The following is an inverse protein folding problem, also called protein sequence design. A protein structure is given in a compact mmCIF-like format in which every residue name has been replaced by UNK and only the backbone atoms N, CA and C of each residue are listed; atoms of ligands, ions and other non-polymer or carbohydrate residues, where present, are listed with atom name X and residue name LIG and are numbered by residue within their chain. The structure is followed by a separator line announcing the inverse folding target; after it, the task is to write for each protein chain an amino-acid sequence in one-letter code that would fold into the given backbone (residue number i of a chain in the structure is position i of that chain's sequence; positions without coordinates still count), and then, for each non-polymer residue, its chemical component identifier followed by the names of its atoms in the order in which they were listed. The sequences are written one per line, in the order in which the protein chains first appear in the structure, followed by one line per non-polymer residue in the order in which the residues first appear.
data_IF_191017577078
#
_entry.id   IF_191017577078
#
_cell.length_a   1.000
_cell.length_b   1.000
_cell.length_c   1.000
_cell.angle_alpha   90.00
_cell.angle_beta   90.00
_cell.angle_gamma   90.00
#
_symmetry.space_group_name_H-M   'P 1'
#
loop_
_entity.id
_entity.type
_entity.pdbx_description
1 polymer ?
#
# COMPACT_ATOMS: atom_id res chain seq x y z
N UNK A 1 9.27 16.64 21.09
CA UNK A 1 9.81 15.16 21.12
C UNK A 1 10.27 14.44 20.30
N UNK A 2 11.44 13.86 20.35
CA UNK A 2 11.79 13.28 18.52
C UNK A 2 10.71 12.05 18.33
N UNK A 3 10.53 12.04 16.95
CA UNK A 3 9.20 11.33 16.91
C UNK A 3 9.82 9.65 17.35
N UNK A 4 11.03 9.14 16.84
CA UNK A 4 11.34 7.63 16.85
C UNK A 4 11.56 7.46 18.56
N UNK A 5 11.38 8.30 19.33
CA UNK A 5 11.46 8.31 20.71
C UNK A 5 10.34 7.96 21.46
N UNK A 6 9.12 8.98 20.83
CA UNK A 6 7.84 9.11 20.75
C UNK A 6 7.28 7.48 20.38
N UNK A 7 7.42 6.92 19.24
CA UNK A 7 7.00 5.53 18.60
C UNK A 7 7.41 4.54 19.58
N UNK A 8 8.85 4.70 20.16
CA UNK A 8 8.94 3.32 20.89
C UNK A 8 8.40 3.46 22.18
N UNK A 9 8.33 4.68 22.88
CA UNK A 9 7.68 4.38 24.04
C UNK A 9 6.16 4.67 23.90
N UNK A 10 5.43 4.52 22.86
CA UNK A 10 4.21 4.32 22.70
C UNK A 10 4.14 2.91 22.41
N UNK A 11 5.14 2.20 21.83
CA UNK A 11 5.30 0.60 21.51
C UNK A 11 5.37 0.02 22.81
N UNK A 12 6.51 0.56 23.73
CA UNK A 12 7.02 -0.19 25.24
C UNK A 12 5.47 -0.09 26.01
N UNK A 13 4.79 0.65 26.28
CA UNK A 13 3.76 1.38 26.99
C UNK A 13 2.60 0.19 26.76
N UNK A 14 2.26 -0.33 25.35
CA UNK A 14 1.42 -1.23 24.90
C UNK A 14 1.90 -2.18 25.35
N UNK A 15 3.61 -2.55 25.16
CA UNK A 15 3.76 -4.19 25.77
C UNK A 15 3.76 -4.27 26.80
N UNK A 16 3.99 -3.36 27.94
CA UNK A 16 4.09 -3.11 28.95
C UNK A 16 2.86 -3.37 30.29
N UNK A 17 1.73 -2.95 29.26
CA UNK A 17 0.33 -3.44 29.71
C UNK A 17 -0.13 -5.03 29.50
N UNK A 18 0.65 -5.99 28.97
CA UNK A 18 0.30 -7.36 28.54
C UNK A 18 -1.02 -7.69 28.55
N UNK A 19 -1.54 -7.00 27.13
CA UNK A 19 -2.71 -6.93 27.03
C UNK A 19 -2.80 -6.65 25.51
N UNK A 20 -2.49 -7.17 24.51
CA UNK A 20 -2.44 -6.52 23.45
C UNK A 20 -2.39 -7.73 22.14
N UNK A 21 -3.13 -7.07 21.05
CA UNK A 21 -3.02 -8.24 19.62
C UNK A 21 -2.19 -7.19 18.62
N UNK A 22 -2.74 -7.70 17.47
CA UNK A 22 -1.76 -7.43 16.55
C UNK A 22 -2.26 -6.09 15.61
N UNK A 23 -3.27 -5.37 15.99
CA UNK A 23 -3.88 -3.89 15.89
C UNK A 23 -3.49 -3.17 16.73
N UNK A 24 -2.98 -3.42 17.72
CA UNK A 24 -2.74 -2.31 19.07
C UNK A 24 -1.59 -1.51 18.78
N UNK A 25 -0.80 -1.87 18.08
CA UNK A 25 0.55 -1.36 17.95
C UNK A 25 0.13 -0.24 16.28
N UNK A 26 -0.75 -0.70 15.87
CA UNK A 26 -0.90 0.10 14.60
C UNK A 26 -1.15 1.25 14.53
N UNK A 27 -1.97 2.30 15.45
CA UNK A 27 -2.13 3.21 15.82
C UNK A 27 -0.48 4.07 16.11
N UNK A 28 0.31 3.70 16.70
CA UNK A 28 1.46 3.95 17.15
C UNK A 28 2.03 4.21 15.26
N UNK A 29 1.99 3.02 14.51
CA UNK A 29 2.98 3.02 13.69
C UNK A 29 2.36 4.03 12.55
N UNK A 30 0.96 3.75 12.52
CA UNK A 30 0.25 4.87 12.07
C UNK A 30 0.35 6.47 12.04
N UNK A 31 1.00 7.03 13.15
CA UNK A 31 1.67 8.06 13.72
C UNK A 31 2.96 8.33 12.87
N UNK A 32 3.54 6.92 13.12
CA UNK A 32 5.50 7.86 12.43
C UNK A 32 4.98 7.73 11.12
N UNK A 33 4.28 6.86 10.50
CA UNK A 33 3.82 6.65 9.10
C UNK A 33 3.52 8.19 8.42
N UNK A 34 2.37 8.66 9.20
CA UNK A 34 1.76 10.20 8.79
C UNK A 34 2.66 11.19 9.36
N UNK A 35 3.76 11.58 9.70
CA UNK A 35 4.82 11.99 10.25
C UNK A 35 5.32 11.65 9.14
N UNK A 36 6.56 11.01 8.49
CA UNK A 36 7.51 10.34 7.48
C UNK A 36 6.96 10.37 6.06
N UNK A 37 5.42 10.01 6.39
CA UNK A 37 5.78 10.21 4.44
C UNK A 37 5.63 12.00 3.62
N UNK A 38 5.81 11.15 2.09
CA UNK A 38 5.40 12.42 1.56
C UNK A 38 4.10 12.97 1.81
N UNK A 39 3.95 14.42 1.65
CA UNK A 39 2.27 15.40 1.39
C UNK A 39 1.62 14.40 0.64
N UNK A 40 1.52 13.87 -1.15
CA UNK A 40 1.61 13.49 -1.51
C UNK A 40 0.59 12.03 -1.01
N UNK A 41 1.38 11.55 -0.46
CA UNK A 41 1.16 10.06 0.23
C UNK A 41 -0.21 10.09 0.88
N UNK A 42 -1.09 8.87 0.55
CA UNK A 42 -2.50 8.95 1.55
C UNK A 42 -2.46 7.53 2.11
N UNK A 43 -2.37 6.97 3.11
CA UNK A 43 -2.57 5.72 4.12
C UNK A 43 -3.97 5.43 4.12
N UNK A 44 -4.20 4.32 3.77
CA UNK A 44 -5.74 3.88 4.49
C UNK A 44 -5.63 2.91 5.46
N UNK A 45 -5.59 2.74 6.68
CA UNK A 45 -5.66 1.81 7.54
C UNK A 45 -7.22 0.95 7.38
N UNK A 46 -6.99 -0.76 7.58
CA UNK A 46 -7.97 -1.38 7.44
C UNK A 46 -8.78 -1.31 6.09
N UNK A 47 -8.35 -1.10 4.74
CA UNK A 47 -9.13 -0.70 3.51
C UNK A 47 -9.95 -1.91 3.27
N UNK A 48 -10.87 -1.50 2.81
CA UNK A 48 -11.85 -2.51 2.19
C UNK A 48 -11.57 -3.59 1.16
N UNK A 49 -11.48 -4.62 1.37
CA UNK A 49 -11.09 -6.16 0.00
C UNK A 49 -11.95 -5.79 -1.20
N UNK A 50 -11.55 -5.13 -2.43
CA UNK A 50 -11.97 -4.93 -3.65
C UNK A 50 -12.66 -5.69 -4.34
N UNK A 51 -13.45 -5.92 -4.89
CA UNK A 51 -13.76 -6.90 -5.82
C UNK A 51 -13.23 -7.39 -6.74
N UNK A 52 -12.85 -8.64 -6.51
CA UNK A 52 -11.79 -9.11 -7.82
C UNK A 52 -10.46 -9.28 -7.32
N UNK A 53 -10.13 -9.11 -6.29
CA UNK A 53 -8.92 -9.09 -5.91
C UNK A 53 -8.90 -10.38 -4.70
N UNK A 54 -10.00 -11.17 -4.25
CA UNK A 54 -10.54 -11.79 -3.46
C UNK A 54 -10.64 -11.60 -2.25
N UNK A 55 -10.15 -12.41 -0.88
CA UNK A 55 -10.46 -11.50 0.24
C UNK A 55 -9.15 -11.06 1.03
N UNK A 56 -8.31 -10.35 -0.15
CA UNK A 56 -6.96 -9.75 0.40
C UNK A 56 -7.08 -8.45 1.16
N UNK A 57 -6.58 -7.98 1.94
CA UNK A 57 -6.60 -7.11 3.09
C UNK A 57 -5.46 -6.59 3.76
N UNK A 58 -4.75 -5.93 3.07
CA UNK A 58 -3.62 -5.44 3.72
C UNK A 58 -3.69 -4.26 5.24
N UNK A 59 -2.91 -4.60 5.75
CA UNK A 59 -3.53 -3.69 6.92
C UNK A 59 -3.49 -2.32 6.56
N UNK A 60 -2.84 -1.92 5.94
CA UNK A 60 -1.90 -0.84 5.38
C UNK A 60 -2.00 -0.56 3.88
N UNK A 61 -2.92 0.34 2.91
CA UNK A 61 -2.65 0.69 1.97
C UNK A 61 -2.37 1.80 1.74
N UNK A 62 -1.04 2.08 0.62
CA UNK A 62 -0.70 3.38 0.59
C UNK A 62 -0.98 3.92 -1.17
N UNK A 63 -1.38 4.89 -0.81
CA UNK A 63 -1.56 5.89 -2.34
C UNK A 63 -1.43 7.27 -2.69
N UNK A 64 -0.51 7.37 -3.67
CA UNK A 64 0.14 8.77 -4.07
C UNK A 64 -0.47 9.53 -4.96
N UNK A 65 -1.51 10.67 -3.98
CA UNK A 65 -2.74 12.02 -5.29
C UNK A 65 -1.67 12.18 -6.09
N UNK A 66 -2.33 11.93 -7.17
CA UNK A 66 -1.78 12.47 -8.59
C UNK A 66 -2.13 13.85 -8.97
N UNK A 67 -3.41 13.99 -8.72
CA UNK A 67 -4.10 15.83 -8.33
C UNK A 67 -4.65 16.22 -6.64
N UNK A 68 -4.03 16.73 -6.04
CA UNK A 68 -4.05 17.21 -4.96
C UNK A 68 -5.56 17.99 -4.39
N UNK A 69 -5.93 18.48 -6.02
CA UNK A 69 -7.38 19.60 -6.11
C UNK A 69 -8.53 18.80 -6.47
N UNK A 70 -8.29 17.39 -7.70
CA UNK A 70 -9.40 16.76 -8.17
C UNK A 70 -9.30 15.59 -6.95
N UNK A 71 -10.77 15.52 -6.48
CA UNK A 71 -11.69 13.88 -5.69
C UNK A 71 -11.55 13.10 -7.09
N UNK A 72 -11.27 13.14 -8.28
CA UNK A 72 -11.79 12.45 -9.59
C UNK A 72 -10.50 11.58 -10.01
N UNK A 73 -8.83 11.69 -9.37
CA UNK A 73 -7.96 11.73 -10.15
C UNK A 73 -7.70 9.74 -9.38
N UNK A 74 -7.03 9.55 -10.12
CA UNK A 74 -6.36 8.13 -9.97
C UNK A 74 -5.68 8.06 -8.87
N UNK A 75 -5.83 7.16 -7.78
CA UNK A 75 -4.52 7.61 -6.70
C UNK A 75 -3.28 5.97 -7.35
N UNK A 76 -2.80 7.03 -7.79
CA UNK A 76 -1.36 5.53 -7.69
C UNK A 76 -0.94 4.83 -6.66
N UNK A 77 -1.40 3.43 -6.67
CA UNK A 77 -0.90 2.56 -5.49
C UNK A 77 0.48 2.66 -5.56
N UNK A 78 0.60 2.99 -4.68
CA UNK A 78 2.62 2.85 -4.13
C UNK A 78 2.70 1.56 -3.16
N UNK A 79 1.66 0.83 -2.34
CA UNK A 79 2.36 -0.11 -2.05
C UNK A 79 1.28 -0.44 -1.05
N UNK A 80 1.56 -1.83 -0.25
CA UNK A 80 0.92 -1.96 0.80
C UNK A 80 1.92 -2.22 2.26
N UNK A 81 0.93 -2.79 3.09
CA UNK A 81 1.66 -2.83 4.46
C UNK A 81 1.01 -3.87 5.53
N UNK A 82 1.80 -4.80 5.60
CA UNK A 82 1.62 -6.06 6.77
C UNK A 82 1.95 -6.15 8.03
N UNK A 83 1.25 -6.46 8.96
CA UNK A 83 1.67 -6.48 10.07
C UNK A 83 1.33 -7.35 10.79
N UNK A 84 2.53 -7.90 12.07
CA UNK A 84 2.34 -9.25 12.34
C UNK A 84 2.23 -8.39 14.11
N UNK A 85 1.96 -9.45 14.94
CA UNK A 85 2.37 -9.11 16.59
C UNK A 85 3.64 -8.67 16.58
N UNK A 86 4.08 -8.24 18.06
CA UNK A 86 5.52 -7.66 17.84
C UNK A 86 6.19 -9.29 18.59
N UNK A 87 5.68 -10.57 18.93
CA UNK A 87 6.64 -11.33 19.24
C UNK A 87 6.83 -12.27 18.40
N UNK A 88 6.14 -11.80 17.37
CA UNK A 88 6.14 -12.78 15.80
C UNK A 88 7.68 -13.02 15.07
N UNK A 89 8.47 -14.07 14.96
CA UNK A 89 9.33 -14.02 14.18
C UNK A 89 8.51 -13.99 12.87
N UNK A 90 9.26 -13.07 12.06
CA UNK A 90 8.68 -12.78 10.93
C UNK A 90 9.79 -13.37 9.93
N UNK A 91 10.41 -14.61 9.90
CA UNK A 91 11.21 -15.32 9.17
C UNK A 91 10.41 -16.53 8.96
N UNK A 92 9.92 -16.94 9.87
CA UNK A 92 8.56 -17.95 9.71
C UNK A 92 7.16 -17.85 8.72
N UNK A 93 7.52 -16.52 8.83
CA UNK A 93 6.18 -15.80 7.59
C UNK A 93 6.72 -15.33 6.07
N UNK A 94 7.67 -15.20 6.04
CA UNK A 94 8.82 -15.06 5.06
C UNK A 94 7.96 -15.56 3.34
N UNK A 95 8.38 -17.17 3.84
CA UNK A 95 8.05 -18.39 2.54
C UNK A 95 6.56 -18.69 3.23
N UNK A 96 5.46 -17.71 3.92
CA UNK A 96 3.89 -17.96 3.87
C UNK A 96 2.85 -18.01 2.84
N UNK A 97 2.28 -18.71 2.85
CA UNK A 97 1.07 -18.79 1.80
C UNK A 97 0.37 -16.71 1.67
N UNK A 98 0.15 -16.34 2.56
CA UNK A 98 -0.34 -15.37 3.13
C UNK A 98 0.44 -13.62 2.13
N UNK A 99 1.78 -13.97 2.80
CA UNK A 99 2.60 -13.31 2.13
C UNK A 99 3.11 -13.26 0.50
N UNK A 100 3.18 -14.33 0.31
CA UNK A 100 3.32 -14.79 -1.91
C UNK A 100 1.88 -14.22 -2.25
N UNK A 101 0.60 -14.33 -1.66
CA UNK A 101 -0.37 -13.56 -2.10
C UNK A 101 -0.48 -12.38 -2.12
N UNK A 102 0.07 -11.60 -1.20
CA UNK A 102 0.27 -9.93 -1.64
C UNK A 102 1.22 -10.03 -2.42
N UNK A 103 2.24 -10.25 -2.26
CA UNK A 103 3.29 -9.98 -3.56
C UNK A 103 3.31 -10.65 -4.88
N UNK A 104 2.22 -11.15 -5.16
CA UNK A 104 1.23 -11.15 -6.44
C UNK A 104 0.30 -10.06 -6.83
N UNK A 105 -0.08 -9.56 -5.77
CA UNK A 105 -0.62 -8.33 -6.68
C UNK A 105 0.07 -6.76 -6.02
N UNK A 106 0.62 -6.53 -5.21
CA UNK A 106 1.44 -5.36 -4.79
C UNK A 106 3.37 -6.07 -5.18
N UNK A 107 4.26 -5.20 -5.74
CA UNK A 107 4.98 -5.45 -6.19
C UNK A 107 6.08 -4.68 -5.19
N UNK A 108 5.21 -3.89 -4.20
CA UNK A 108 5.88 -2.91 -3.14
C UNK A 108 5.02 -3.47 -1.65
N UNK A 109 6.07 -3.62 -0.82
CA UNK A 109 5.43 -4.37 0.72
C UNK A 109 6.32 -3.77 1.66
N UNK A 110 5.85 -3.53 2.90
CA UNK A 110 6.51 -3.89 3.85
C UNK A 110 5.68 -4.79 5.01
N UNK A 111 6.85 -5.53 5.55
CA UNK A 111 6.30 -6.63 6.22
C UNK A 111 7.24 -6.27 7.57
N UNK A 112 6.15 -6.28 8.93
CA UNK A 112 6.95 -5.86 10.01
C UNK A 112 6.19 -6.62 11.51
N UNK A 113 6.52 -7.03 12.08
CA UNK A 113 6.02 -6.87 13.66
C UNK A 113 6.47 -5.48 14.23
N UNK A 114 6.64 -4.41 13.79
CA UNK A 114 6.27 -2.89 14.67
C UNK A 114 8.02 -2.58 14.91
N UNK A 115 8.85 -3.94 15.28
CA UNK A 115 10.36 -3.63 15.66
C UNK A 115 11.32 -3.55 14.50
N UNK A 116 11.33 -4.96 13.75
CA UNK A 116 11.73 -5.57 12.46
C UNK A 116 11.04 -4.71 11.16
N UNK A 117 11.03 -4.33 10.13
CA UNK A 117 10.78 -3.94 8.93
C UNK A 117 11.55 -4.57 7.37
N UNK A 118 10.83 -4.74 6.91
CA UNK A 118 11.33 -5.65 5.77
C UNK A 118 10.92 -4.57 4.46
N UNK A 119 11.59 -4.70 3.50
CA UNK A 119 11.01 -3.71 2.38
C UNK A 119 11.22 -4.95 1.05
N UNK A 120 9.69 -5.54 0.56
CA UNK A 120 10.14 -5.98 -0.48
C UNK A 120 9.52 -5.26 -1.69
N UNK A 121 10.60 -5.13 -3.20
CA UNK A 121 10.22 -4.99 -3.93
C UNK A 121 10.21 -5.99 -4.79
N UNK A 122 9.39 -6.44 -6.08
CA UNK A 122 9.21 -7.55 -6.84
C UNK A 122 9.66 -8.82 -6.65
N UNK A 123 9.09 -9.39 -5.17
CA UNK A 123 8.95 -10.40 -4.48
C UNK A 123 10.70 -10.52 -3.83
N UNK A 124 11.85 -9.62 -4.31
CA UNK A 124 13.42 -9.59 -3.21
C UNK A 124 13.07 -8.00 -2.15
N UNK A 125 13.73 -9.02 -1.14
CA UNK A 125 14.13 -8.35 -0.14
C UNK A 125 14.90 -7.19 -0.39
N UNK A 126 14.88 -5.71 -0.67
CA UNK A 126 15.59 -4.42 -0.57
C UNK A 126 15.93 -4.09 0.40
N UNK A 127 15.29 -3.95 1.76
CA UNK A 127 15.82 -3.70 3.08
C UNK A 127 14.97 -4.57 4.06
N UNK A 128 15.91 -4.84 5.00
CA UNK A 128 15.70 -5.67 6.39
C UNK A 128 16.29 -5.19 7.53
N UNK A 129 15.52 -4.31 8.13
CA UNK A 129 16.26 -3.64 9.18
C UNK A 129 15.76 -3.94 11.14
N UNK A 130 16.26 -3.73 11.80
CA UNK A 130 15.91 -3.91 13.11
C UNK A 130 15.64 -2.67 13.68
N UNK A 131 14.32 -1.17 13.81
CA UNK A 131 14.61 -0.13 14.43
C UNK A 131 14.24 -0.73 16.20
N UNK A 132 13.23 -1.04 16.27
CA UNK A 132 13.80 -1.67 17.69
C UNK A 132 14.69 -3.07 18.15
N UNK A 133 15.65 -3.02 19.35
CA UNK A 133 15.78 -4.06 20.08
C UNK A 133 14.82 -5.17 20.25
N UNK A 134 15.59 -6.49 20.98
CA UNK A 134 14.60 -7.23 21.84
C UNK A 134 14.21 -6.91 22.90
N UNK A 135 14.42 -5.92 23.30
CA UNK A 135 13.86 -5.09 25.03
C UNK A 135 13.56 -3.72 24.32
N UNK A 136 12.81 -3.70 22.60
CA UNK A 136 12.05 -2.25 22.33
C UNK A 136 12.81 -1.49 22.64
N UNK A 137 14.21 -1.29 22.61
CA UNK A 137 15.26 0.06 22.99
C UNK A 137 15.50 0.25 21.34
N UNK A 138 15.12 1.44 21.21
CA UNK A 138 15.65 2.20 19.90
C UNK A 138 17.06 2.30 19.64
N UNK A 139 17.01 1.54 17.95
CA UNK A 139 18.37 1.04 17.61
C UNK A 139 18.82 2.65 17.02
N UNK A 140 19.57 3.73 17.07
CA UNK A 140 19.67 5.13 17.19
C UNK A 140 20.72 5.12 15.60
N UNK A 141 21.67 4.25 15.57
CA UNK A 141 22.28 3.81 14.11
C UNK A 141 21.39 3.32 13.29
N UNK A 142 20.19 2.95 13.61
CA UNK A 142 19.29 2.04 12.39
C UNK A 142 18.19 3.34 12.15
N UNK A 143 18.15 4.70 12.37
CA UNK A 143 16.72 5.29 12.26
C UNK A 143 17.35 5.88 10.50
N UNK A 144 18.61 6.16 10.17
CA UNK A 144 18.56 6.75 9.01
C UNK A 144 18.34 5.57 8.01
N UNK A 145 18.74 4.61 8.23
CA UNK A 145 18.17 3.27 7.19
C UNK A 145 16.84 2.74 6.99
N UNK A 146 15.83 3.22 8.31
CA UNK A 146 14.61 3.27 8.20
C UNK A 146 14.14 4.31 7.59
N UNK A 147 14.46 5.76 7.71
CA UNK A 147 14.33 7.06 7.16
C UNK A 147 14.43 6.63 5.57
N UNK A 148 14.95 5.66 5.11
CA UNK A 148 16.23 5.31 3.05
C UNK A 148 15.06 4.05 2.92
N UNK A 149 14.41 3.20 3.48
CA UNK A 149 13.37 2.44 4.04
C UNK A 149 12.26 2.81 3.25
N UNK A 150 11.30 3.70 4.06
CA UNK A 150 10.27 4.85 4.07
C UNK A 150 10.73 5.52 2.75
N UNK A 151 11.38 6.14 2.75
CA UNK A 151 11.79 6.93 0.77
C UNK A 151 11.94 6.25 0.02
N UNK A 152 12.22 4.57 -0.11
CA UNK A 152 12.22 3.91 -1.15
C UNK A 152 10.65 3.56 -1.14
N UNK A 153 10.08 2.98 -0.23
CA UNK A 153 8.77 2.71 -0.03
C UNK A 153 7.78 3.52 -0.75
N UNK A 154 8.02 4.85 -0.31
CA UNK A 154 6.78 5.68 -1.03
C UNK A 154 7.37 6.39 -2.32
N UNK A 155 8.39 6.22 -2.81
CA UNK A 155 9.20 6.60 -4.11
C UNK A 155 8.60 5.73 -4.81
N UNK A 156 7.83 5.68 -6.06
CA UNK A 156 7.41 4.85 -7.22
C UNK A 156 8.65 4.79 -8.26
N UNK A 157 9.56 5.74 -8.14
CA UNK A 157 10.73 5.77 -9.08
C UNK A 157 12.06 5.06 -8.65
N UNK A 158 11.81 4.66 -7.03
CA UNK A 158 13.01 4.30 -6.57
C UNK A 158 12.83 2.23 -7.00
N UNK A 159 12.16 1.95 -7.54
CA UNK A 159 11.67 0.80 -8.05
C UNK A 159 12.06 0.78 -9.28
N UNK A 160 13.33 0.78 -9.36
CA UNK A 160 13.73 0.30 -11.22
C UNK A 160 13.16 -0.54 -11.65
N UNK A 161 12.53 -0.85 -12.35
CA UNK A 161 11.88 -1.92 -13.49
C UNK A 161 12.90 -2.57 -14.15
N UNK A 162 13.55 -3.69 -14.02
CA UNK A 162 15.01 -4.02 -14.23
C UNK A 162 14.36 -4.89 -15.69
N UNK A 163 13.47 -5.18 -15.69
CA UNK A 163 12.86 -6.57 -16.38
C UNK A 163 11.10 -6.81 -17.32
N UNK A 164 10.85 -7.14 -18.51
CA UNK A 164 9.80 -7.55 -18.25
C UNK A 164 8.45 -7.81 -18.08
N UNK A 165 8.61 -8.87 -17.25
CA UNK A 165 7.95 -9.22 -15.52
C UNK A 165 7.63 -8.46 -14.83
N UNK A 166 8.41 -7.44 -14.27
CA UNK A 166 8.25 -6.34 -13.35
C UNK A 166 7.59 -5.23 -14.10
N UNK A 167 7.90 -5.18 -15.06
CA UNK A 167 6.91 -3.52 -15.95
C UNK A 167 5.47 -4.44 -15.66
N UNK A 168 5.20 -5.79 -16.62
CA UNK A 168 4.04 -6.38 -16.46
C UNK A 168 3.31 -6.14 -15.26
N UNK A 169 4.17 -6.65 -14.26
CA UNK A 169 3.82 -6.85 -13.06
C UNK A 169 3.27 -5.26 -12.57
N UNK A 170 3.63 -4.37 -12.24
CA UNK A 170 3.51 -3.20 -12.24
C UNK A 170 2.10 -2.30 -13.07
N UNK A 171 2.03 -2.78 -14.44
CA UNK A 171 1.19 -2.18 -15.27
C UNK A 171 -0.20 -3.33 -15.05
N UNK A 172 -0.05 -4.44 -14.84
CA UNK A 172 -0.94 -4.98 -14.43
C UNK A 172 -1.98 -4.56 -12.97
N UNK A 173 -1.29 -3.88 -12.23
CA UNK A 173 -1.68 -4.02 -10.60
C UNK A 173 -2.38 -2.63 -11.09
N UNK A 174 -1.92 -1.44 -12.08
CA UNK A 174 -2.21 -0.52 -11.97
C UNK A 174 -3.81 -0.63 -12.75
N UNK A 175 -3.56 -0.78 -13.69
CA UNK A 175 -4.85 -1.20 -14.85
C UNK A 175 -5.98 -2.12 -13.82
N UNK A 176 -5.77 -2.84 -12.97
CA UNK A 176 -6.55 -3.07 -11.91
C UNK A 176 -7.24 -2.08 -11.11
N UNK A 177 -6.60 -1.39 -10.51
CA UNK A 177 -7.02 -0.44 -9.44
C UNK A 177 -7.43 0.50 -10.42
N UNK A 178 -7.31 0.98 -11.64
CA UNK A 178 -7.74 1.71 -12.48
C UNK A 178 -9.26 1.29 -12.88
N UNK A 179 -9.32 0.34 -13.30
CA UNK A 179 -10.12 -0.22 -13.30
C UNK A 179 -11.78 -0.30 -12.41
N UNK A 180 -11.06 -0.79 -11.11
CA UNK A 180 -11.77 -0.65 -10.16
C UNK A 180 -12.46 0.71 -9.53
N UNK A 181 -11.22 2.00 -9.97
CA UNK A 181 -11.70 3.62 -9.98
C UNK A 181 -12.77 3.76 -10.52
N UNK A 182 -12.69 3.67 -11.95
CA UNK A 182 -13.53 3.90 -12.95
C UNK A 182 -14.96 3.07 -12.91
N UNK A 183 -15.09 2.04 -12.03
CA UNK A 183 -16.41 1.19 -12.11
C UNK A 183 -16.73 1.85 -10.82
N UNK A 184 -15.92 2.12 -9.97
CA UNK A 184 -17.06 3.01 -8.42
C UNK A 184 -17.60 4.31 -9.56
N UNK A 185 -16.83 5.23 -9.72
CA UNK A 185 -16.99 6.35 -10.38
C UNK A 185 -18.36 6.46 -11.51
N UNK A 186 -18.32 5.21 -12.13
CA UNK A 186 -19.61 5.18 -12.97
C UNK A 186 -20.51 4.61 -12.10
N UNK A 187 -20.64 3.99 -11.11
CA UNK A 187 -21.67 3.15 -10.60
C UNK A 187 -22.29 4.07 -9.53
N UNK A 188 -21.37 5.22 -8.98
CA UNK A 188 -21.51 6.27 -7.89
C UNK A 188 -22.31 7.14 -8.68
N UNK A 189 -21.88 7.79 -9.92
CA UNK A 189 -21.88 9.26 -10.44
C UNK A 189 -23.87 9.02 -10.87
N UNK A 190 -24.09 10.26 -10.92
CA UNK A 190 -25.52 11.18 -10.97
C UNK A 190 -25.63 10.52 -12.91
N UNK A 191 -26.58 9.85 -13.09
CA UNK A 191 -26.85 9.42 -14.86
C UNK A 191 -26.52 11.02 -16.24
N UNK A 192 -26.59 12.17 -15.30
CA UNK A 192 -26.36 12.93 -15.89
C UNK A 192 -25.18 13.90 -15.78
N UNK A 193 -24.18 13.28 -14.57
CA UNK A 193 -22.96 13.94 -14.62
C UNK A 193 -22.09 14.18 -15.54
N UNK A 194 -21.21 15.02 -15.61
CA UNK A 194 -19.75 15.09 -16.73
C UNK A 194 -19.08 13.92 -16.91
N UNK A 195 -18.87 13.32 -15.70
CA UNK A 195 -17.99 12.07 -16.20
C UNK A 195 -18.55 10.79 -16.40
N UNK A 196 -20.00 10.67 -16.02
CA UNK A 196 -20.72 9.19 -17.30
C UNK A 196 -20.77 9.63 -18.54
N UNK A 197 -21.00 11.01 -18.96
CA UNK A 197 -21.66 11.52 -20.22
C UNK A 197 -19.71 11.36 -21.17
N UNK A 198 -19.03 11.72 -20.32
CA UNK A 198 -17.90 11.44 -20.99
C UNK A 198 -17.08 10.29 -21.46
N UNK A 199 -17.31 9.23 -20.10
CA UNK A 199 -17.26 7.88 -20.45
C UNK A 199 -18.07 7.21 -21.95
N UNK A 200 -19.15 7.31 -21.72
CA UNK A 200 -19.82 6.74 -22.48
C UNK A 200 -19.76 7.11 -23.81
N UNK A 201 -19.98 9.02 -24.21
CA UNK A 201 -19.29 8.97 -25.14
C UNK A 201 -17.84 8.55 -25.97
N UNK A 202 -16.39 8.16 -25.07
CA UNK A 202 -15.57 7.48 -24.89
C UNK A 202 -15.85 6.30 -25.36
N UNK A 203 -16.47 5.29 -24.98
CA UNK A 203 -16.73 4.36 -25.26
C UNK A 203 -17.32 4.22 -26.62
N UNK A 204 -18.49 5.07 -27.08
CA UNK A 204 -18.73 4.41 -28.35
C UNK A 204 -18.00 5.22 -29.50
N UNK A 205 -17.38 6.22 -28.94
CA UNK A 205 -16.08 6.37 -29.96
C UNK A 205 -15.11 4.71 -30.14
N UNK A 206 -14.90 4.53 -28.96
CA UNK A 206 -14.36 2.72 -29.39
C UNK A 206 -14.95 2.23 -29.90
N UNK A 207 -16.14 1.44 -29.75
CA UNK A 207 -17.07 0.99 -30.70
C UNK A 207 -17.00 1.00 -32.11
N UNK A 208 -17.28 2.96 -32.14
CA UNK A 208 -17.11 3.03 -33.72
C UNK A 208 -15.98 2.75 -34.46
N UNK A 209 -14.56 3.02 -33.67
CA UNK A 209 -13.26 2.57 -34.30
C UNK A 209 -12.98 1.16 -34.97
N UNK A 210 -13.06 0.82 -33.55
CA UNK A 210 -12.59 -0.62 -33.42
C UNK A 210 -13.58 -1.33 -33.46
N UNK A 211 -15.06 -1.56 -33.95
CA UNK A 211 -16.18 -2.36 -34.47
C UNK A 211 -16.51 -3.11 -33.45
N UNK A 212 -15.74 -3.26 -31.70
CA UNK A 212 -16.03 -4.27 -30.81
C UNK A 212 -17.13 -3.53 -29.65
N UNK A 213 -17.98 -4.16 -29.58
CA UNK A 213 -19.10 -4.05 -28.34
C UNK A 213 -18.45 -4.80 -26.97
N UNK A 214 -18.09 -3.61 -26.34
CA UNK A 214 -17.91 -4.15 -24.71
C UNK A 214 -18.83 -3.70 -23.75
N UNK A 215 -19.00 -4.41 -22.55
CA UNK A 215 -19.88 -4.56 -21.31
C UNK A 215 -19.19 -3.02 -20.97
N UNK A 216 -20.05 -2.28 -19.77
CA UNK A 216 -19.49 -1.33 -18.60
C UNK A 216 -18.20 -1.82 -17.77
N UNK A 217 -18.49 -2.77 -17.66
CA UNK A 217 -17.13 -3.98 -16.94
C UNK A 217 -16.13 -3.99 -17.99
N UNK A 218 -16.23 -4.25 -19.12
CA UNK A 218 -15.14 -4.63 -20.01
C UNK A 218 -14.30 -3.63 -20.58
N UNK A 219 -14.81 -2.29 -21.13
CA UNK A 219 -14.44 -1.49 -20.73
C UNK A 219 -13.54 -0.37 -19.69
N UNK A 220 -14.10 -0.57 -18.90
CA UNK A 220 -13.21 -0.13 -17.65
C UNK A 220 -11.98 -0.56 -17.48
#
# INVERSE_FOLDING_TARGET
MDIFKKYTSEIQAIFEGKNYNEHSFRTCFENLLNELKPKEVKIIHEPKSEKGQGSIRPDFKTYKLIDKEKELSYNHLVGFIECKNLDVDLNLHLKGKQLSKYLQISPNIIFTNYKRFILFSFEKVVFDIDLLDDKLDLKEENISIFRNLLKAYFDDNSTTIKSKQELVKVLSTQSFYLSNALKISFDESDANSSFKRFFRKTKDTFKNIEKIDLKDEEFC
#
